data_IF_261069974432
#
_entry.id   IF_261069974432
#
_cell.length_a   1.000
_cell.length_b   1.000
_cell.length_c   1.000
_cell.angle_alpha   90.00
_cell.angle_beta   90.00
_cell.angle_gamma   90.00
#
_symmetry.space_group_name_H-M   'P 1'
#
loop_
_entity.id
_entity.type
_entity.pdbx_description
1 polymer ?
#
# COMPACT_ATOMS: atom_id res chain seq x y z
N UNK A 1 -40.42 -11.74 16.62
CA UNK A 1 -39.91 -12.25 15.89
C UNK A 1 -38.60 -10.94 15.46
N UNK A 2 -37.33 -11.90 16.33
CA UNK A 2 -36.05 -10.61 16.15
C UNK A 2 -35.78 -10.84 14.96
N UNK A 3 -35.37 -9.40 14.09
CA UNK A 3 -34.62 -9.39 13.20
C UNK A 3 -33.19 -9.74 13.11
N UNK A 4 -32.67 -10.38 11.98
CA UNK A 4 -31.43 -10.64 12.28
C UNK A 4 -30.55 -9.96 11.12
N UNK A 5 -29.21 -9.82 11.21
CA UNK A 5 -28.36 -8.59 10.01
C UNK A 5 -28.53 -9.88 8.67
N UNK A 6 -28.60 -11.03 9.10
CA UNK A 6 -28.44 -12.20 7.92
C UNK A 6 -29.89 -12.17 7.23
N UNK A 7 -30.98 -11.79 7.52
CA UNK A 7 -32.13 -11.15 7.01
C UNK A 7 -32.22 -10.17 6.20
N UNK A 8 -31.30 -9.65 6.08
CA UNK A 8 -30.65 -8.59 4.77
C UNK A 8 -30.04 -8.98 3.59
N UNK A 9 -30.29 -9.11 2.24
CA UNK A 9 -30.00 -9.29 0.98
C UNK A 9 -28.50 -9.05 0.90
N UNK A 10 -27.47 -9.62 0.02
CA UNK A 10 -26.09 -9.17 -0.15
C UNK A 10 -26.21 -7.61 -0.42
N UNK A 11 -26.94 -7.19 -1.73
CA UNK A 11 -26.99 -5.51 -1.54
C UNK A 11 -26.86 -4.55 -0.32
N UNK A 12 -28.00 -4.75 0.52
CA UNK A 12 -27.88 -4.01 1.72
C UNK A 12 -26.79 -4.09 2.66
N UNK A 13 -26.06 -5.75 2.54
CA UNK A 13 -25.04 -5.59 3.57
C UNK A 13 -23.71 -4.96 2.64
N UNK A 14 -23.75 -5.25 1.95
CA UNK A 14 -22.05 -4.67 0.63
C UNK A 14 -22.64 -3.11 0.83
N UNK A 15 -23.74 -2.44 0.96
CA UNK A 15 -24.06 -1.24 1.44
C UNK A 15 -23.37 -0.51 2.90
N UNK A 16 -23.42 -1.67 3.92
CA UNK A 16 -23.80 -1.29 5.26
C UNK A 16 -22.08 -1.89 5.71
N UNK A 17 -21.56 -2.71 4.77
CA UNK A 17 -19.85 -2.71 5.11
C UNK A 17 -19.00 -1.97 4.12
N UNK A 18 -19.54 -0.76 3.85
CA UNK A 18 -19.04 0.43 3.37
C UNK A 18 -18.58 1.27 4.42
N UNK A 19 -18.99 1.56 5.92
CA UNK A 19 -19.09 1.97 6.79
C UNK A 19 -18.18 1.41 7.42
N UNK A 20 -17.67 0.22 7.59
CA UNK A 20 -16.40 -0.41 8.16
C UNK A 20 -14.79 -0.08 7.48
N UNK A 21 -14.10 0.47 8.60
CA UNK A 21 -12.55 0.19 8.94
C UNK A 21 -12.56 -1.31 8.06
N UNK A 22 -10.96 -0.83 7.56
CA UNK A 22 -9.94 -1.86 6.71
C UNK A 22 -9.99 -3.00 8.34
N UNK A 23 -9.59 -2.94 9.28
CA UNK A 23 -9.85 -3.75 10.05
C UNK A 23 -10.58 -4.09 10.77
N UNK A 24 -12.10 -3.73 11.08
CA UNK A 24 -13.61 -4.27 11.07
C UNK A 24 -14.33 -5.31 9.78
N UNK A 25 -14.16 -4.52 8.66
CA UNK A 25 -13.54 -6.03 7.54
C UNK A 25 -13.18 -6.66 7.64
N UNK A 26 -11.83 -7.31 8.27
CA UNK A 26 -11.16 -8.54 8.16
C UNK A 26 -11.59 -9.09 9.46
N UNK A 27 -12.06 -8.65 10.51
CA UNK A 27 -12.56 -9.31 11.82
C UNK A 27 -14.02 -10.15 11.39
N UNK A 28 -14.70 -9.82 10.15
CA UNK A 28 -15.62 -10.34 9.33
C UNK A 28 -15.66 -11.80 8.20
N UNK A 29 -13.83 -11.75 7.88
CA UNK A 29 -14.17 -12.27 7.48
C UNK A 29 -13.44 -13.71 8.14
N UNK A 30 -13.12 -13.71 9.09
CA UNK A 30 -12.52 -14.76 10.65
C UNK A 30 -14.05 -15.19 11.18
N UNK A 31 -15.41 -14.92 10.72
CA UNK A 31 -16.06 -15.11 11.27
C UNK A 31 -16.39 -16.40 10.50
N UNK A 32 -17.11 -17.59 11.33
CA UNK A 32 -17.54 -18.95 10.85
C UNK A 32 -18.91 -18.72 10.28
N UNK A 33 -19.01 -17.63 9.01
CA UNK A 33 -20.26 -17.35 8.47
C UNK A 33 -19.83 -16.89 7.10
N UNK A 34 -19.65 -18.10 5.66
CA UNK A 34 -19.17 -17.89 4.27
C UNK A 34 -19.55 -16.47 3.58
N UNK A 35 -21.12 -16.33 3.84
CA UNK A 35 -21.32 -15.62 2.82
C UNK A 35 -21.20 -14.08 3.60
N UNK A 36 -20.65 -14.10 4.83
CA UNK A 36 -20.44 -12.63 5.21
C UNK A 36 -18.85 -12.28 5.29
N UNK A 37 -18.04 -13.22 5.16
CA UNK A 37 -16.61 -13.70 4.78
C UNK A 37 -16.51 -12.99 3.71
N UNK A 38 -17.35 -13.60 2.32
CA UNK A 38 -17.14 -13.49 0.92
C UNK A 38 -17.79 -11.45 0.65
N UNK A 39 -18.59 -11.30 1.30
CA UNK A 39 -19.10 -9.37 1.12
C UNK A 39 -18.07 -9.26 1.78
N UNK A 40 -17.21 -9.38 3.16
CA UNK A 40 -16.03 -8.36 3.39
C UNK A 40 -14.62 -9.02 2.36
N UNK A 41 -14.64 -9.80 2.01
CA UNK A 41 -13.72 -10.05 0.58
C UNK A 41 -13.56 -9.00 -0.61
N UNK A 42 -15.14 -9.09 -1.19
CA UNK A 42 -15.34 -7.78 -2.10
C UNK A 42 -15.61 -6.73 -1.35
N UNK A 43 -15.85 -6.04 -0.56
CA UNK A 43 -15.60 -5.06 0.26
C UNK A 43 -13.96 -4.76 -0.33
N UNK A 44 -13.28 -5.34 0.51
CA UNK A 44 -11.54 -4.93 0.62
C UNK A 44 -11.19 -5.26 -0.95
N UNK A 45 -11.69 -5.70 -1.84
CA UNK A 45 -11.49 -5.65 -3.27
C UNK A 45 -11.78 -4.39 -4.22
N UNK A 46 -12.44 -3.52 -3.39
CA UNK A 46 -12.77 -2.49 -3.62
C UNK A 46 -11.85 -1.25 -3.37
N UNK A 47 -11.23 -1.56 -2.38
CA UNK A 47 -10.13 -0.59 -1.97
C UNK A 47 -8.70 -0.59 -3.31
N UNK A 48 -8.69 0.06 -3.98
CA UNK A 48 -7.47 0.47 -4.87
C UNK A 48 -6.31 1.66 -4.22
N UNK A 49 -7.17 2.50 -3.40
CA UNK A 49 -5.77 2.99 -2.51
C UNK A 49 -5.51 3.07 -1.89
N UNK A 50 -4.52 2.88 -1.24
CA UNK A 50 -4.22 3.12 0.26
C UNK A 50 -3.22 4.32 0.90
N UNK A 51 -3.39 4.85 1.48
CA UNK A 51 -2.69 5.75 2.33
C UNK A 51 -2.10 5.47 3.74
N UNK A 52 -0.99 5.18 4.11
CA UNK A 52 -0.60 4.61 5.59
C UNK A 52 0.26 5.95 6.11
N UNK A 53 -0.03 6.15 7.22
CA UNK A 53 0.35 7.05 8.62
C UNK A 53 1.43 5.92 9.10
N UNK A 54 2.20 5.75 9.30
CA UNK A 54 2.88 4.77 10.11
C UNK A 54 2.84 4.86 11.48
N UNK A 55 2.92 6.14 11.92
CA UNK A 55 2.28 6.22 13.41
C UNK A 55 1.06 5.76 13.72
N UNK A 56 0.04 6.04 12.73
CA UNK A 56 -1.54 5.97 12.85
C UNK A 56 -2.05 4.35 12.77
N UNK A 57 -0.90 3.86 11.99
CA UNK A 57 -1.45 2.70 11.38
C UNK A 57 -1.03 1.49 12.24
N UNK A 58 -2.35 0.43 12.79
CA UNK A 58 -2.00 -0.06 13.61
C UNK A 58 -2.82 -1.60 13.09
N UNK A 59 -3.14 -2.81 14.01
CA UNK A 59 -3.96 -3.74 14.01
C UNK A 59 -4.12 -4.54 12.21
N UNK A 60 -3.25 -5.12 11.37
CA UNK A 60 -3.12 -5.47 10.45
C UNK A 60 -1.79 -6.85 10.31
N UNK A 61 -2.41 -8.05 10.43
CA UNK A 61 -1.35 -8.75 10.47
C UNK A 61 -0.68 -9.02 9.08
N UNK A 62 0.14 -10.02 8.65
CA UNK A 62 1.08 -10.17 6.99
C UNK A 62 0.21 -10.25 5.65
N UNK A 63 -0.61 -11.05 6.79
CA UNK A 63 -2.03 -12.19 5.63
C UNK A 63 -2.53 -11.08 5.27
N UNK A 64 -3.46 -10.07 6.16
CA UNK A 64 -4.43 -9.01 6.08
C UNK A 64 -3.76 -8.03 5.12
N UNK A 65 -2.54 -7.69 5.18
CA UNK A 65 -1.72 -6.78 4.67
C UNK A 65 -1.45 -7.33 2.84
N UNK A 66 -1.28 -8.42 2.65
CA UNK A 66 -0.71 -9.44 1.74
C UNK A 66 -2.34 -9.04 0.85
N UNK A 67 -3.23 -9.60 1.42
CA UNK A 67 -4.36 -9.19 0.50
C UNK A 67 -5.04 -8.14 -0.05
N UNK A 68 -4.73 -7.09 0.95
CA UNK A 68 -4.71 -5.50 0.72
C UNK A 68 -4.06 -5.41 -1.01
N UNK A 69 -2.61 -5.61 -0.93
CA UNK A 69 -1.47 -5.75 -2.10
C UNK A 69 -2.57 -6.47 -3.08
N UNK A 70 -2.95 -7.54 -3.06
CA UNK A 70 -3.10 -7.99 -4.01
C UNK A 70 -4.84 -7.34 -4.69
N UNK A 71 -5.57 -6.20 -3.95
CA UNK A 71 -6.25 -5.18 -4.91
C UNK A 71 -5.81 -3.93 -4.99
N UNK A 72 -4.72 -3.70 -4.27
CA UNK A 72 -4.65 -2.22 -4.99
C UNK A 72 -3.84 -1.51 -6.07
N UNK A 73 -3.88 -0.73 -6.81
CA UNK A 73 -3.39 0.30 -7.59
C UNK A 73 -2.39 1.61 -7.18
N UNK A 74 -2.72 1.89 -6.16
CA UNK A 74 -2.19 3.25 -5.54
C UNK A 74 -1.53 2.65 -4.10
N UNK A 75 -0.22 3.05 -3.86
CA UNK A 75 -0.25 3.00 -2.71
C UNK A 75 0.91 4.23 -1.55
N UNK A 76 0.35 4.88 -1.11
CA UNK A 76 1.08 5.96 0.14
C UNK A 76 1.68 5.47 1.38
N UNK A 77 3.24 5.61 1.52
CA UNK A 77 3.35 5.12 2.92
C UNK A 77 4.25 6.79 3.08
N UNK A 78 3.86 7.27 5.00
CA UNK A 78 4.66 8.17 5.26
C UNK A 78 4.80 8.04 6.79
N UNK A 79 6.14 7.12 6.95
CA UNK A 79 6.60 7.06 8.17
C UNK A 79 7.25 8.09 9.18
N UNK A 80 8.08 8.91 8.46
CA UNK A 80 8.61 9.96 9.45
C UNK A 80 10.61 9.25 9.93
N UNK A 81 11.44 10.45 9.68
CA UNK A 81 12.98 9.77 9.78
C UNK A 81 12.67 8.64 11.48
N UNK A 82 11.79 9.45 12.67
CA UNK A 82 12.00 8.46 13.63
C UNK A 82 11.62 7.46 13.45
N UNK A 83 11.39 6.85 13.00
CA UNK A 83 10.47 5.42 12.79
C UNK A 83 11.21 4.46 12.11
N UNK A 84 11.32 3.23 13.22
CA UNK A 84 11.70 2.07 12.86
C UNK A 84 12.08 1.45 12.02
N UNK A 85 12.97 1.58 10.63
CA UNK A 85 12.98 0.74 9.70
C UNK A 85 12.01 -0.88 9.30
N UNK A 86 12.25 -1.57 10.05
CA UNK A 86 11.63 -2.85 10.43
C UNK A 86 10.08 -2.51 10.57
N UNK A 87 9.76 -1.36 11.36
CA UNK A 87 8.47 -1.37 11.45
C UNK A 87 7.24 -1.02 10.23
N UNK A 88 8.18 0.06 9.32
CA UNK A 88 7.36 0.33 8.04
C UNK A 88 7.90 -1.06 6.89
N UNK A 89 9.07 -1.87 7.31
CA UNK A 89 9.07 -2.71 6.59
C UNK A 89 8.23 -3.78 6.87
N UNK A 90 7.78 -4.17 8.02
CA UNK A 90 6.89 -5.25 8.89
C UNK A 90 5.32 -4.81 7.74
N UNK A 91 5.16 -3.40 7.37
CA UNK A 91 3.74 -2.90 6.38
C UNK A 91 4.41 -3.51 5.28
N UNK A 92 5.42 -2.26 4.63
CA UNK A 92 5.14 -2.37 2.85
C UNK A 92 5.84 -3.82 2.91
N UNK A 93 6.34 -4.71 3.27
CA UNK A 93 6.96 -5.91 2.24
C UNK A 93 5.59 -6.98 1.95
N UNK A 94 4.73 -7.52 2.89
CA UNK A 94 3.44 -8.23 2.57
C UNK A 94 3.03 -7.58 1.29
N UNK A 95 2.01 -5.98 1.86
CA UNK A 95 1.74 -5.63 0.76
C UNK A 95 1.80 -5.51 -0.61
N UNK A 96 3.89 -5.17 -1.17
CA UNK A 96 4.56 -5.60 -2.06
C UNK A 96 4.45 -6.89 -2.88
N UNK A 97 4.17 -8.01 -2.05
CA UNK A 97 4.18 -9.14 -1.87
C UNK A 97 2.64 -9.64 -2.94
N UNK A 98 1.92 -8.91 -2.54
CA UNK A 98 0.22 -8.81 -2.76
C UNK A 98 0.52 -8.30 -3.95
N UNK A 99 0.40 -7.26 -4.43
CA UNK A 99 0.89 -6.43 -5.41
C UNK A 99 1.54 -7.13 -6.45
N UNK A 100 2.57 -7.48 -6.28
CA UNK A 100 3.52 -8.40 -7.27
C UNK A 100 2.46 -9.34 -7.70
N UNK A 101 1.61 -10.44 -7.11
CA UNK A 101 0.71 -11.58 -7.34
C UNK A 101 -0.60 -10.75 -8.38
N UNK A 102 -1.09 -9.59 -8.24
CA UNK A 102 -2.12 -8.58 -8.97
C UNK A 102 -1.25 -7.95 -10.55
N UNK A 103 -0.05 -7.34 -10.37
CA UNK A 103 -0.07 -6.66 -11.01
C UNK A 103 -0.53 -5.35 -10.93
N UNK A 104 -1.29 -5.35 -10.32
CA UNK A 104 -2.01 -3.74 -10.78
C UNK A 104 -1.09 -2.35 -10.30
N UNK A 105 -0.47 -2.69 -9.22
CA UNK A 105 0.08 -1.63 -8.63
C UNK A 105 0.74 -0.36 -9.60
N UNK A 106 0.56 0.60 -10.17
CA UNK A 106 0.61 1.48 -10.54
C UNK A 106 1.14 2.56 -10.32
N UNK A 107 0.54 3.28 -9.44
CA UNK A 107 1.30 4.32 -8.24
C UNK A 107 2.11 3.96 -6.73
N UNK A 108 2.90 4.23 -6.47
CA UNK A 108 4.14 4.13 -5.23
C UNK A 108 4.88 4.93 -5.04
N UNK A 109 4.44 5.59 -3.82
CA UNK A 109 5.20 6.67 -2.70
C UNK A 109 5.09 6.28 -1.53
N UNK A 110 6.82 6.19 -1.12
CA UNK A 110 7.45 6.55 -0.14
C UNK A 110 7.89 8.10 0.43
N UNK A 111 7.11 8.27 1.54
CA UNK A 111 7.67 9.74 2.27
C UNK A 111 8.69 9.95 3.92
N UNK A 112 9.79 10.52 3.96
CA UNK A 112 10.34 10.96 5.39
C UNK A 112 10.90 9.15 5.73
N UNK A 113 11.54 8.42 4.67
CA UNK A 113 12.35 6.78 5.11
C UNK A 113 13.28 7.14 4.44
N UNK A 114 14.60 6.62 4.94
CA UNK A 114 15.98 6.37 4.57
C UNK A 114 15.58 5.00 3.83
N UNK A 115 16.04 4.90 2.61
CA UNK A 115 16.05 3.75 1.98
C UNK A 115 17.03 3.51 1.48
N UNK A 116 16.98 1.92 2.02
CA UNK A 116 18.36 1.55 1.93
C UNK A 116 18.11 0.08 1.07
N UNK A 117 18.62 -1.29 0.75
CA UNK A 117 18.55 -2.04 -0.12
C UNK A 117 17.41 -2.71 0.49
N UNK A 118 16.48 -3.26 1.72
CA UNK A 118 15.50 -3.55 1.85
C UNK A 118 14.11 -3.15 1.56
N UNK A 119 14.20 -2.01 1.88
CA UNK A 119 13.33 -0.93 0.97
C UNK A 119 13.03 -1.22 -0.93
N UNK A 120 14.05 -0.97 -1.18
CA UNK A 120 14.83 -1.13 -2.46
C UNK A 120 14.15 -2.62 -3.44
N UNK A 121 14.50 -3.91 -2.48
CA UNK A 121 13.94 -4.95 -2.75
C UNK A 121 12.19 -5.09 -2.56
N UNK A 122 11.44 -4.51 -2.17
CA UNK A 122 10.12 -4.03 -1.95
C UNK A 122 9.36 -3.69 -3.10
N UNK A 123 10.47 -2.22 -3.53
CA UNK A 123 9.88 -1.92 -4.72
C UNK A 123 9.66 -2.13 -6.02
N UNK A 124 11.03 -3.35 -6.17
CA UNK A 124 11.47 -4.21 -6.81
C UNK A 124 10.19 -5.23 -7.52
N UNK A 125 9.33 -5.49 -6.36
CA UNK A 125 8.56 -6.67 -6.91
C UNK A 125 7.71 -5.82 -7.40
N UNK A 126 7.40 -4.66 -7.39
CA UNK A 126 6.41 -3.91 -8.36
C UNK A 126 6.46 -3.21 -9.61
N UNK A 127 8.43 -2.60 -9.61
CA UNK A 127 8.80 -1.92 -10.36
C UNK A 127 8.07 -1.99 -11.81
N UNK A 128 8.23 -3.07 -12.40
CA UNK A 128 7.80 -3.62 -13.67
C UNK A 128 6.60 -3.08 -14.54
N UNK A 129 5.45 -2.65 -13.11
CA UNK A 129 4.36 -2.37 -13.56
C UNK A 129 4.31 -0.55 -13.31
N UNK A 130 4.94 0.11 -12.37
CA UNK A 130 4.88 1.03 -11.63
C UNK A 130 4.77 2.12 -12.91
N UNK A 131 3.69 3.21 -12.61
CA UNK A 131 3.86 4.55 -13.88
C UNK A 131 4.35 5.17 -13.36
N UNK A 132 4.07 5.40 -11.84
CA UNK A 132 4.31 6.77 -11.03
C UNK A 132 5.08 6.02 -9.50
N UNK A 133 6.30 6.71 -9.66
CA UNK A 133 7.31 6.72 -8.68
C UNK A 133 7.24 7.94 -7.84
N UNK A 134 7.60 8.15 -6.71
CA UNK A 134 7.51 9.14 -5.78
C UNK A 134 8.42 8.62 -4.46
N UNK A 135 9.50 9.43 -4.13
CA UNK A 135 10.01 9.05 -2.73
C UNK A 135 10.40 10.27 -2.10
N UNK A 136 9.73 11.40 -2.11
CA UNK A 136 9.73 12.58 -1.63
C UNK A 136 10.03 12.24 -0.16
N UNK A 137 11.33 13.66 -0.02
CA UNK A 137 11.86 13.31 1.72
C UNK A 137 12.31 12.36 1.87
N UNK A 138 12.54 10.77 0.53
CA UNK A 138 13.15 10.22 1.24
C UNK A 138 15.09 10.56 1.04
N UNK A 139 16.00 9.90 1.96
CA UNK A 139 17.44 9.86 1.41
C UNK A 139 17.28 7.97 1.35
N UNK A 140 18.47 8.51 -0.16
CA UNK A 140 18.61 7.29 -1.15
C UNK A 140 19.81 7.75 -1.70
N UNK A 141 20.56 6.80 -1.48
CA UNK A 141 22.05 6.49 -2.60
C UNK A 141 21.84 7.23 -4.10
N UNK A 142 22.44 7.44 -5.24
CA UNK A 142 21.97 7.41 -6.82
C UNK A 142 22.21 6.02 -7.22
N UNK A 143 23.57 5.15 -6.42
CA UNK A 143 23.27 3.96 -6.66
C UNK A 143 21.94 3.06 -6.61
N UNK A 144 21.26 3.28 -5.20
CA UNK A 144 19.88 2.32 -5.55
C UNK A 144 18.92 3.43 -5.92
N UNK A 145 18.64 4.36 -6.62
CA UNK A 145 17.95 5.04 -7.35
C UNK A 145 18.37 4.14 -8.98
N UNK A 146 19.16 4.16 -9.23
CA UNK A 146 19.75 3.95 -10.57
C UNK A 146 19.80 2.40 -10.96
N UNK A 147 19.85 1.27 -9.83
CA UNK A 147 19.03 0.36 -9.84
C UNK A 147 17.50 0.41 -9.86
N UNK A 148 16.89 1.14 -9.36
CA UNK A 148 14.97 0.93 -9.56
C UNK A 148 14.83 1.61 -10.62
N UNK A 149 15.03 3.08 -10.80
CA UNK A 149 15.33 3.33 -12.34
C UNK A 149 15.21 2.53 -13.46
N UNK A 150 16.01 1.46 -13.68
CA UNK A 150 16.53 0.42 -15.04
C UNK A 150 15.75 -0.75 -14.28
N UNK A 151 14.56 -1.11 -13.34
CA UNK A 151 13.59 -1.97 -13.52
C UNK A 151 12.23 -1.44 -13.62
N UNK A 152 12.17 -0.05 -13.39
CA UNK A 152 10.88 0.57 -13.74
C UNK A 152 10.54 0.75 -14.97
N UNK A 153 10.18 -0.15 -16.13
CA UNK A 153 10.31 -0.21 -17.50
C UNK A 153 8.74 0.66 -17.99
N UNK A 154 7.72 0.99 -17.52
CA UNK A 154 6.48 1.71 -17.43
C UNK A 154 6.21 3.08 -16.86
N UNK A 155 7.62 3.71 -16.21
CA UNK A 155 7.35 4.44 -15.27
C UNK A 155 7.07 5.85 -16.96
N UNK A 156 6.55 6.92 -16.19
CA UNK A 156 5.94 8.18 -16.82
C UNK A 156 6.51 9.34 -16.23
N UNK A 157 6.02 8.90 -14.59
CA UNK A 157 6.15 10.12 -13.67
C UNK A 157 7.19 9.44 -12.43
N UNK A 158 8.37 10.41 -12.46
CA UNK A 158 9.46 10.39 -11.28
C UNK A 158 9.08 11.47 -10.52
N UNK A 159 9.11 11.32 -8.93
CA UNK A 159 8.43 12.55 -7.98
C UNK A 159 10.11 12.38 -6.92
N UNK A 160 11.15 13.44 -6.61
CA UNK A 160 11.76 13.18 -5.59
C UNK A 160 12.23 14.91 -5.52
N UNK A 161 11.79 15.12 -4.12
CA UNK A 161 11.83 16.18 -3.21
C UNK A 161 12.56 16.09 -1.92
N UNK A 162 14.15 16.38 -1.73
CA UNK A 162 14.84 16.58 -0.68
C UNK A 162 14.19 17.41 0.19
N UNK A 163 13.57 17.18 1.28
CA UNK A 163 13.74 17.97 2.30
C UNK A 163 14.67 18.60 3.02
N UNK A 164 14.88 19.62 2.82
CA UNK A 164 16.03 20.83 3.31
C UNK A 164 17.13 20.83 4.43
N UNK A 165 17.87 20.29 3.66
CA UNK A 165 19.06 20.57 4.62
C UNK A 165 20.55 21.37 4.00
N UNK A 166 20.46 20.24 2.80
CA UNK A 166 22.05 20.96 1.66
C UNK A 166 21.16 21.20 0.05
N UNK A 167 21.03 21.93 -0.58
CA UNK A 167 19.82 22.52 -1.81
C UNK A 167 20.15 21.02 -2.83
N UNK A 168 19.47 20.44 -3.29
CA UNK A 168 19.27 20.86 -5.17
C UNK A 168 17.88 20.12 -5.43
N UNK A 169 17.36 20.42 -6.74
CA UNK A 169 16.85 20.79 -7.61
C UNK A 169 15.31 19.39 -7.54
N UNK A 170 14.05 20.40 -7.92
CA UNK A 170 12.85 19.91 -8.39
C UNK A 170 12.93 19.21 -9.12
N UNK A 171 12.96 18.15 -9.76
CA UNK A 171 12.90 16.82 -10.58
C UNK A 171 11.49 16.69 -11.02
N UNK A 172 10.30 17.28 -11.23
CA UNK A 172 9.51 16.75 -12.01
C UNK A 172 9.33 16.17 -13.14
N UNK A 173 10.52 15.13 -13.80
CA UNK A 173 10.63 14.44 -14.63
C UNK A 173 9.21 13.52 -15.13
N UNK A 174 8.66 14.29 -15.97
CA UNK A 174 7.89 13.73 -17.17
C UNK A 174 8.71 12.50 -17.83
N UNK A 175 9.06 11.32 -17.70
CA UNK A 175 10.11 10.44 -18.73
C UNK A 175 8.88 10.25 -20.22
#
# INVERSE_FOLDING_TARGET
MEKSLLDLNDDCLIEIFKYLSLVETFNLMDICNARLSNIARQRISTIKKLNIRVREFHNLNSKQLKIIGENLNDLTISAGYSIPAHVVLNILQPICEGAAVSGKMSAFALNYIFIDKAYSQCIAKVASNLQKLNLNNCQLTDELLTELLRICCNLVELQILAGNACGVELSHCRI
#
